data_IF_911475909511
#
_entry.id   IF_911475909511
#
_cell.length_a   1.000
_cell.length_b   1.000
_cell.length_c   1.000
_cell.angle_alpha   90.00
_cell.angle_beta   90.00
_cell.angle_gamma   90.00
#
_symmetry.space_group_name_H-M   'P 1'
#
loop_
_entity.id
_entity.type
_entity.pdbx_description
1 polymer ?
#
# COMPACT_ATOMS: atom_id res chain seq x y z
N UNK A 1 -47.31 47.79 -48.18
CA UNK A 1 -46.44 48.10 -49.62
C UNK A 1 -44.81 47.83 -48.94
N UNK A 2 -44.11 47.13 -49.48
CA UNK A 2 -42.98 47.41 -49.88
C UNK A 2 -42.02 47.47 -48.54
N UNK A 3 -40.58 46.18 -48.66
CA UNK A 3 -39.03 46.26 -49.45
C UNK A 3 -38.55 46.64 -48.14
N UNK A 4 -37.39 46.36 -47.98
CA UNK A 4 -35.96 45.14 -48.37
C UNK A 4 -35.03 45.52 -47.69
N UNK A 5 -34.05 43.95 -47.54
CA UNK A 5 -32.83 44.13 -46.98
C UNK A 5 -31.70 44.52 -46.42
N UNK A 6 -31.09 44.05 -45.31
CA UNK A 6 -29.91 43.46 -45.71
C UNK A 6 -29.38 43.34 -44.17
N UNK A 7 -28.43 41.87 -44.24
CA UNK A 7 -27.90 41.22 -45.01
C UNK A 7 -27.11 40.17 -44.16
N UNK A 8 -26.90 39.03 -44.58
CA UNK A 8 -26.21 37.84 -44.48
C UNK A 8 -24.74 37.65 -43.32
N UNK A 9 -24.68 36.52 -42.62
CA UNK A 9 -23.25 35.89 -42.52
C UNK A 9 -22.15 36.23 -41.30
N UNK A 10 -21.41 35.65 -40.56
CA UNK A 10 -20.79 34.16 -40.47
C UNK A 10 -20.23 33.97 -39.22
N UNK A 11 -20.49 32.58 -38.50
CA UNK A 11 -19.88 31.94 -37.54
C UNK A 11 -19.00 32.10 -35.99
N UNK A 12 -19.58 31.40 -35.61
CA UNK A 12 -19.54 30.14 -34.81
C UNK A 12 -17.86 30.45 -34.00
N UNK A 13 -17.28 31.13 -33.00
CA UNK A 13 -16.45 30.54 -32.08
C UNK A 13 -16.29 30.20 -30.31
N UNK A 14 -17.27 29.28 -30.00
CA UNK A 14 -17.08 29.22 -28.57
C UNK A 14 -15.43 28.38 -28.35
N UNK A 15 -14.73 29.78 -27.32
CA UNK A 15 -13.75 29.57 -26.87
C UNK A 15 -14.27 28.57 -25.38
N UNK A 16 -14.12 27.29 -25.21
CA UNK A 16 -13.70 26.40 -23.71
C UNK A 16 -12.42 26.65 -23.73
N UNK A 17 -12.06 27.16 -22.54
CA UNK A 17 -10.39 27.37 -21.71
C UNK A 17 -11.02 27.44 -20.51
N UNK A 18 -11.39 25.62 -20.37
CA UNK A 18 -11.09 25.37 -18.84
C UNK A 18 -10.71 24.12 -18.72
N UNK A 19 -9.37 25.14 -18.57
CA UNK A 19 -7.88 24.00 -18.03
C UNK A 19 -7.47 24.52 -16.94
N UNK A 20 -8.00 23.84 -15.65
CA UNK A 20 -7.22 23.70 -14.21
C UNK A 20 -7.20 22.37 -13.69
N UNK A 21 -6.32 21.67 -14.21
CA UNK A 21 -6.18 20.17 -13.95
C UNK A 21 -5.39 20.62 -12.60
N UNK A 22 -6.66 19.91 -11.42
CA UNK A 22 -6.72 19.67 -10.04
C UNK A 22 -5.51 19.02 -9.91
N UNK A 23 -4.43 19.69 -9.60
CA UNK A 23 -3.33 18.97 -8.17
C UNK A 23 -4.03 18.04 -7.06
N UNK A 24 -3.78 16.53 -7.42
CA UNK A 24 -4.45 15.39 -6.55
C UNK A 24 -3.05 15.56 -5.66
N UNK A 25 -4.07 15.86 -4.11
CA UNK A 25 -3.41 15.59 -3.38
C UNK A 25 -2.77 14.13 -2.83
N UNK A 26 -1.03 14.25 -2.64
CA UNK A 26 -0.42 13.31 -2.43
C UNK A 26 -1.75 12.09 -1.08
N UNK A 27 -2.02 10.97 -1.77
CA UNK A 27 -2.98 10.15 -0.61
C UNK A 27 -1.95 9.88 0.36
N UNK A 28 -2.33 9.75 1.12
CA UNK A 28 -1.55 9.42 2.71
C UNK A 28 -2.11 7.91 2.55
N UNK A 29 -0.96 6.81 3.28
CA UNK A 29 -1.67 5.92 3.37
C UNK A 29 -3.04 5.34 4.48
N UNK A 30 -3.17 6.50 5.12
CA UNK A 30 -4.54 6.78 6.54
C UNK A 30 -5.67 6.98 5.46
N UNK A 31 -5.30 7.84 4.07
CA UNK A 31 -6.46 8.08 3.10
C UNK A 31 -7.05 7.09 2.36
N UNK A 32 -6.19 5.95 2.82
CA UNK A 32 -6.44 4.53 2.30
C UNK A 32 -7.24 3.59 3.07
N UNK A 33 -7.14 4.02 4.52
CA UNK A 33 -7.64 3.42 6.13
C UNK A 33 -9.38 4.68 5.64
N UNK A 34 -9.84 4.16 5.27
CA UNK A 34 -11.20 4.39 4.14
C UNK A 34 -11.79 5.57 5.69
N UNK A 35 -12.04 6.78 4.92
CA UNK A 35 -11.91 7.97 5.69
C UNK A 35 -14.00 8.08 5.82
N UNK A 36 -14.80 6.97 4.87
CA UNK A 36 -16.13 7.16 4.50
C UNK A 36 -16.61 5.91 4.55
N UNK A 37 -16.68 4.98 5.90
CA UNK A 37 -17.18 3.61 6.06
C UNK A 37 -19.07 3.60 5.35
N UNK A 38 -19.71 4.87 4.94
CA UNK A 38 -21.08 4.65 5.70
C UNK A 38 -21.71 4.61 3.95
N UNK A 39 -21.17 4.69 2.78
CA UNK A 39 -22.22 5.14 1.46
C UNK A 39 -22.49 4.10 0.45
N UNK A 40 -21.81 3.13 0.12
CA UNK A 40 -21.57 2.21 -0.40
C UNK A 40 -21.54 0.61 -0.11
N UNK A 41 -22.82 -0.50 0.30
CA UNK A 41 -22.47 -1.50 0.12
C UNK A 41 -21.69 -2.52 -0.85
N UNK A 42 -22.19 -1.86 -2.29
CA UNK A 42 -21.44 -2.58 -3.18
C UNK A 42 -19.85 -2.54 -3.29
N UNK A 43 -19.14 -1.60 -2.79
CA UNK A 43 -17.77 -0.65 -2.66
C UNK A 43 -17.18 -1.33 -1.26
N UNK A 44 -17.72 -1.64 -0.53
CA UNK A 44 -17.06 -2.51 0.69
C UNK A 44 -17.12 -3.83 0.20
N UNK A 45 -18.12 -4.54 -0.32
CA UNK A 45 -17.97 -5.53 -1.36
C UNK A 45 -16.77 -6.00 -1.83
N UNK A 46 -16.99 -4.87 -2.79
CA UNK A 46 -15.40 -5.55 -3.73
C UNK A 46 -14.24 -5.36 -2.69
N UNK A 47 -14.41 -4.50 -2.06
CA UNK A 47 -12.97 -4.14 -0.96
C UNK A 47 -12.93 -5.97 -0.03
N UNK A 48 -13.84 -6.11 0.45
CA UNK A 48 -14.12 -7.31 0.99
C UNK A 48 -13.77 -9.06 0.22
N UNK A 49 -13.94 -8.88 -1.66
CA UNK A 49 -14.27 -10.04 -2.54
C UNK A 49 -12.48 -10.39 -2.39
N UNK A 50 -11.22 -10.30 -2.08
CA UNK A 50 -10.01 -10.48 -1.80
C UNK A 50 -10.17 -11.21 -0.08
N UNK A 51 -10.45 -11.41 0.78
CA UNK A 51 -10.44 -11.81 2.07
C UNK A 51 -11.85 -13.07 2.27
N UNK A 52 -12.94 -12.75 1.10
CA UNK A 52 -14.02 -14.16 1.57
C UNK A 52 -13.50 -15.25 1.54
N UNK A 53 -12.34 -15.62 0.68
CA UNK A 53 -11.52 -17.01 0.71
C UNK A 53 -11.25 -17.60 2.17
N UNK A 54 -10.85 -16.58 2.72
CA UNK A 54 -10.04 -16.75 3.09
C UNK A 54 -10.40 -16.77 4.83
N UNK A 55 -11.55 -15.95 4.62
CA UNK A 55 -12.70 -15.88 6.27
C UNK A 55 -13.36 -17.01 5.83
N UNK A 56 -14.10 -17.99 4.54
CA UNK A 56 -14.70 -19.07 4.60
C UNK A 56 -13.75 -20.68 4.59
N UNK A 57 -12.52 -19.84 5.30
CA UNK A 57 -11.65 -21.71 5.33
C UNK A 57 -11.23 -21.92 3.89
N UNK A 58 -11.59 -21.83 3.09
CA UNK A 58 -11.16 -22.53 1.66
C UNK A 58 -9.61 -22.64 1.51
N UNK A 59 -9.16 -23.99 1.10
CA UNK A 59 -7.51 -24.44 0.64
C UNK A 59 -7.00 -23.49 -0.19
N UNK A 60 -7.80 -22.91 -0.61
CA UNK A 60 -7.54 -21.77 -2.17
C UNK A 60 -6.67 -20.42 -1.11
N UNK A 61 -5.25 -20.27 -1.62
CA UNK A 61 -4.87 -19.09 -1.81
C UNK A 61 -5.41 -18.00 -2.39
N UNK A 62 -5.29 -16.98 -2.15
CA UNK A 62 -6.02 -15.34 -2.15
C UNK A 62 -4.91 -14.21 -2.41
N UNK A 63 -4.65 -13.83 -3.68
CA UNK A 63 -3.47 -12.51 -4.18
C UNK A 63 -4.92 -11.30 -4.95
N UNK A 64 -4.56 -10.36 -4.41
CA UNK A 64 -5.14 -9.17 -4.28
C UNK A 64 -4.16 -8.16 -4.41
N UNK A 65 -3.99 -6.72 -5.39
CA UNK A 65 -3.50 -5.50 -6.04
C UNK A 65 -4.34 -4.78 -6.10
N UNK A 66 -4.30 -3.45 -5.22
CA UNK A 66 -5.17 -2.67 -5.64
C UNK A 66 -3.90 -1.19 -5.81
N UNK A 67 -4.18 -0.64 -6.71
CA UNK A 67 -3.54 0.57 -7.15
C UNK A 67 -4.27 1.65 -7.53
N UNK A 68 -4.10 2.99 -6.69
CA UNK A 68 -4.27 4.00 -6.79
C UNK A 68 -3.59 5.30 -6.71
N UNK A 69 -3.75 6.09 -8.38
CA UNK A 69 -2.62 7.21 -8.65
C UNK A 69 -1.80 6.14 -9.52
N UNK A 70 -0.58 6.96 -9.86
CA UNK A 70 0.11 6.64 -11.46
C UNK A 70 1.64 6.36 -10.99
N UNK A 71 1.84 5.26 -11.86
CA UNK A 71 3.09 4.66 -12.18
C UNK A 71 3.17 3.96 -10.64
N UNK A 72 2.30 3.35 -10.02
CA UNK A 72 2.51 2.20 -8.80
C UNK A 72 2.51 0.82 -9.66
N UNK A 73 3.40 0.05 -9.26
CA UNK A 73 3.96 -1.57 -9.56
C UNK A 73 3.64 -2.24 -7.84
N UNK A 74 3.50 -3.32 -8.48
CA UNK A 74 3.11 -4.14 -7.00
C UNK A 74 3.38 -5.99 -8.32
N UNK A 75 3.69 -6.69 -7.19
CA UNK A 75 4.36 -8.21 -7.89
C UNK A 75 3.78 -9.40 -6.50
N UNK A 76 2.72 -9.93 -6.41
CA UNK A 76 2.69 -10.58 -4.65
C UNK A 76 2.47 -12.04 -5.68
N UNK A 77 3.56 -13.04 -4.69
CA UNK A 77 2.56 -14.73 -4.73
C UNK A 77 3.09 -15.19 -3.86
N UNK A 78 2.19 -16.44 -4.03
CA UNK A 78 2.08 -17.01 -2.90
C UNK A 78 2.37 -18.77 -3.60
N UNK A 79 3.15 -19.03 -2.53
CA UNK A 79 3.80 -20.66 -2.38
C UNK A 79 3.63 -21.06 -1.59
N UNK A 80 2.36 -21.71 -1.62
CA UNK A 80 1.40 -22.42 -0.67
C UNK A 80 -0.02 -22.78 -1.09
N UNK A 81 -0.61 -23.19 0.25
CA UNK A 81 -2.22 -23.21 0.07
C UNK A 81 -2.88 -21.92 1.51
N UNK A 82 -4.44 -21.91 1.50
CA UNK A 82 -5.09 -21.30 2.09
C UNK A 82 -4.66 -19.88 3.10
N UNK A 83 -3.71 -19.25 2.01
CA UNK A 83 -3.03 -17.95 2.20
C UNK A 83 -3.23 -16.48 1.64
N UNK A 84 -2.92 -15.56 2.33
CA UNK A 84 -3.60 -14.50 2.00
C UNK A 84 -2.83 -13.45 1.60
N UNK A 85 -3.05 -12.70 0.02
CA UNK A 85 -1.31 -11.73 -0.02
C UNK A 85 -2.04 -10.59 -0.21
N UNK A 86 -1.87 -9.38 0.10
CA UNK A 86 -2.90 -8.26 0.01
C UNK A 86 -1.69 -6.97 -0.43
N UNK A 87 -2.02 -6.60 -1.77
CA UNK A 87 -0.99 -5.58 -1.52
C UNK A 87 -2.10 -3.98 -1.95
N UNK A 88 -1.74 -3.05 -1.27
CA UNK A 88 -2.92 -1.49 -1.42
C UNK A 88 -1.95 -0.63 -1.45
N UNK A 89 -1.76 0.50 -3.07
CA UNK A 89 -0.78 1.13 -2.79
C UNK A 89 -1.78 2.60 -3.31
N UNK A 90 -1.55 3.75 -2.80
CA UNK A 90 -2.02 4.87 -3.37
C UNK A 90 -0.94 5.65 -3.38
N UNK A 91 -0.94 6.98 -4.25
CA UNK A 91 -0.03 7.89 -4.56
C UNK A 91 0.87 7.61 -6.12
N UNK A 92 2.22 7.92 -6.19
CA UNK A 92 2.71 7.59 -7.32
C UNK A 92 4.18 7.42 -7.11
N UNK A 93 4.43 6.02 -8.50
CA UNK A 93 5.69 5.70 -7.88
C UNK A 93 5.80 4.74 -7.05
N UNK A 94 4.94 4.15 -6.48
CA UNK A 94 5.31 3.20 -5.18
C UNK A 94 5.37 1.65 -5.65
N UNK A 95 6.38 0.90 -5.15
CA UNK A 95 6.71 0.08 -5.43
C UNK A 95 6.75 -1.36 -4.39
N UNK A 96 5.82 -2.44 -4.90
CA UNK A 96 5.68 -3.38 -3.64
C UNK A 96 6.26 -4.40 -3.99
N UNK A 97 6.81 -5.64 -3.00
CA UNK A 97 6.66 -7.12 -3.82
C UNK A 97 6.59 -7.80 -2.25
N UNK A 98 5.41 -8.49 -2.58
CA UNK A 98 4.91 -9.63 -1.72
C UNK A 98 5.52 -10.70 -1.91
N UNK A 99 5.87 -11.43 -1.09
CA UNK A 99 6.02 -13.35 -0.91
C UNK A 99 5.76 -13.88 0.10
N UNK A 100 4.61 -15.03 -0.13
CA UNK A 100 4.20 -16.22 0.91
C UNK A 100 4.52 -17.46 0.66
N UNK A 101 5.87 -18.31 1.02
CA UNK A 101 6.13 -19.60 1.11
C UNK A 101 5.64 -19.90 2.49
N UNK A 102 5.04 -21.19 2.22
CA UNK A 102 4.32 -22.25 3.66
C UNK A 102 2.89 -21.55 3.31
N UNK A 103 1.85 -22.34 4.23
CA UNK A 103 0.65 -22.45 4.13
C UNK A 103 -0.19 -21.81 5.39
N UNK A 104 -1.63 -21.17 5.15
CA UNK A 104 -2.29 -20.59 6.12
C UNK A 104 -1.88 -19.44 6.59
N UNK A 105 -0.77 -18.67 5.91
CA UNK A 105 -0.70 -17.31 5.82
C UNK A 105 -1.04 -16.02 5.60
N UNK A 106 -0.91 -14.81 6.03
CA UNK A 106 -1.99 -13.55 5.86
C UNK A 106 -0.66 -12.87 5.27
N UNK A 107 -0.72 -11.97 4.90
CA UNK A 107 0.16 -10.90 4.56
C UNK A 107 -0.63 -9.36 3.69
N UNK A 108 -0.52 -8.47 4.74
CA UNK A 108 -1.27 -7.17 4.08
C UNK A 108 -0.43 -5.86 4.17
N UNK A 109 -0.09 -5.47 3.12
CA UNK A 109 0.60 -4.36 2.95
C UNK A 109 -0.25 -3.24 2.24
N UNK A 110 0.05 -2.15 3.09
CA UNK A 110 -0.83 -0.86 2.74
C UNK A 110 0.57 0.41 2.35
N UNK A 111 0.28 0.86 1.41
CA UNK A 111 1.55 1.85 0.81
C UNK A 111 1.33 3.15 0.24
N UNK A 112 1.34 4.30 1.14
CA UNK A 112 0.68 5.58 0.46
C UNK A 112 2.19 6.76 0.33
N UNK A 113 1.87 7.67 -0.36
CA UNK A 113 2.79 8.56 -0.50
C UNK A 113 3.60 8.74 -2.11
N UNK A 114 4.62 9.18 -2.42
CA UNK A 114 5.56 8.95 -3.41
C UNK A 114 7.06 8.52 -3.45
N UNK A 115 7.21 7.50 -4.67
CA UNK A 115 8.70 6.98 -4.38
C UNK A 115 8.67 5.97 -3.43
N UNK A 116 7.60 5.37 -2.55
CA UNK A 116 8.06 3.86 -1.50
C UNK A 116 8.33 2.77 -2.44
N UNK A 117 9.46 2.05 -1.85
CA UNK A 117 9.75 0.89 -1.92
C UNK A 117 9.33 -0.26 -0.59
N UNK A 118 8.68 -1.15 -1.15
CA UNK A 118 8.22 -2.19 0.09
C UNK A 118 8.38 -3.79 -0.84
N UNK A 119 9.35 -4.38 0.33
CA UNK A 119 9.53 -5.76 0.32
C UNK A 119 8.35 -6.64 1.31
N UNK A 120 7.92 -7.33 1.47
CA UNK A 120 7.26 -8.07 2.61
C UNK A 120 7.76 -9.36 1.90
N UNK A 121 8.03 -10.21 3.02
CA UNK A 121 8.00 -12.01 2.88
C UNK A 121 7.82 -12.16 3.79
N UNK A 122 7.42 -13.68 3.93
CA UNK A 122 7.01 -14.83 4.99
C UNK A 122 7.58 -16.17 4.58
N UNK A 123 8.19 -16.83 5.52
CA UNK A 123 8.78 -18.35 5.38
C UNK A 123 8.10 -18.83 6.43
N UNK A 124 6.95 -20.24 6.33
CA UNK A 124 6.47 -20.76 7.01
C UNK A 124 5.33 -20.63 7.35
N UNK A 125 4.48 -21.19 8.38
CA UNK A 125 3.13 -21.59 8.39
C UNK A 125 2.34 -20.69 9.43
N UNK A 126 1.29 -20.13 9.01
CA UNK A 126 0.21 -19.64 10.30
C UNK A 126 0.62 -18.34 10.14
N UNK A 127 1.80 -17.40 9.53
CA UNK A 127 2.31 -16.49 9.71
C UNK A 127 0.87 -15.14 9.63
N UNK A 128 1.40 -14.09 10.51
CA UNK A 128 0.48 -12.93 9.89
C UNK A 128 1.50 -11.92 9.78
N UNK A 129 1.62 -11.09 9.03
CA UNK A 129 1.96 -9.62 8.43
C UNK A 129 1.70 -8.87 8.03
N UNK A 130 1.60 -7.35 8.92
CA UNK A 130 1.15 -5.94 8.18
C UNK A 130 1.93 -5.29 8.33
N UNK A 131 2.17 -4.55 7.16
CA UNK A 131 2.92 -3.33 7.19
C UNK A 131 2.19 -2.28 6.23
N UNK A 132 2.54 -1.00 6.78
CA UNK A 132 2.13 0.26 6.53
C UNK A 132 2.97 0.65 6.77
N UNK A 133 3.23 1.51 4.99
CA UNK A 133 4.12 2.37 4.89
C UNK A 133 3.88 4.24 4.08
N UNK A 134 4.21 5.13 4.48
CA UNK A 134 3.40 6.63 3.86
C UNK A 134 4.86 7.60 4.06
N UNK A 135 5.10 8.72 3.40
CA UNK A 135 5.30 9.61 3.12
C UNK A 135 6.41 9.79 1.82
N UNK A 136 7.44 9.99 2.04
CA UNK A 136 8.21 10.09 0.40
C UNK A 136 9.66 9.17 0.71
N UNK A 137 10.15 8.77 -0.89
CA UNK A 137 11.27 8.05 -1.03
C UNK A 137 11.50 7.13 0.45
N UNK A 138 11.04 6.25 0.65
CA UNK A 138 10.90 5.12 1.93
C UNK A 138 11.27 3.58 1.21
N UNK A 139 12.60 3.15 1.53
CA UNK A 139 12.81 1.47 0.99
C UNK A 139 12.60 0.80 2.74
N UNK A 140 11.52 -0.08 2.54
CA UNK A 140 10.72 -0.88 3.81
C UNK A 140 11.05 -2.34 3.18
N UNK A 141 12.05 -3.05 3.74
CA UNK A 141 11.77 -4.45 3.92
C UNK A 141 11.44 -5.24 5.68
N UNK A 142 10.42 -5.88 5.14
CA UNK A 142 10.32 -6.73 6.11
C UNK A 142 10.05 -8.11 5.73
N UNK A 143 11.14 -9.34 7.02
CA UNK A 143 10.83 -10.31 6.55
C UNK A 143 10.54 -11.60 7.56
N UNK A 144 9.66 -11.87 7.70
CA UNK A 144 9.35 -13.24 8.36
C UNK A 144 9.83 -14.89 8.34
N UNK A 145 10.29 -15.46 8.90
CA UNK A 145 11.22 -16.34 8.81
C UNK A 145 11.01 -17.71 10.13
N UNK A 146 9.94 -18.70 10.19
CA UNK A 146 9.27 -19.39 11.23
C UNK A 146 7.79 -19.71 11.32
N UNK A 147 7.08 -20.29 11.78
CA UNK A 147 5.75 -20.64 11.71
C UNK A 147 4.93 -19.55 13.26
N UNK A 148 3.81 -19.10 13.36
CA UNK A 148 3.15 -18.55 14.26
C UNK A 148 3.37 -17.29 14.22
N UNK A 149 4.22 -16.33 13.51
CA UNK A 149 4.77 -15.63 14.14
C UNK A 149 3.74 -13.94 13.22
N UNK A 150 3.24 -13.39 14.66
CA UNK A 150 2.82 -11.92 13.95
C UNK A 150 3.45 -11.02 14.60
N UNK A 151 3.44 -10.36 13.43
CA UNK A 151 4.15 -8.55 13.18
C UNK A 151 3.68 -7.85 12.67
N UNK A 152 3.56 -6.44 12.91
CA UNK A 152 3.14 -4.88 12.42
C UNK A 152 4.12 -4.27 12.08
N UNK A 153 4.29 -3.66 10.99
CA UNK A 153 5.27 -2.44 11.04
C UNK A 153 4.96 -1.40 9.89
N UNK A 154 5.00 -0.49 11.16
CA UNK A 154 4.40 0.90 10.41
C UNK A 154 5.27 2.26 10.14
N UNK A 155 5.11 2.61 9.24
CA UNK A 155 6.26 3.77 9.10
C UNK A 155 5.73 4.88 8.29
N UNK A 156 5.30 5.79 9.04
CA UNK A 156 4.34 6.63 8.92
C UNK A 156 5.21 8.38 8.76
N UNK A 157 4.71 8.82 7.57
CA UNK A 157 5.17 10.08 7.19
C UNK A 157 6.50 10.68 7.22
N UNK A 158 7.51 9.20 6.47
CA UNK A 158 8.98 9.36 6.63
C UNK A 158 9.26 9.82 5.34
N UNK A 159 10.69 10.32 5.54
CA UNK A 159 11.16 10.78 4.58
C UNK A 159 12.79 10.43 3.95
N UNK A 160 12.78 10.17 2.82
CA UNK A 160 14.01 9.25 2.68
C UNK A 160 14.95 8.29 3.72
N UNK A 161 13.37 7.18 3.88
CA UNK A 161 14.28 6.32 5.05
C UNK A 161 14.56 4.96 4.60
N UNK A 162 15.03 4.28 5.31
CA UNK A 162 15.51 2.70 4.94
C UNK A 162 15.00 1.67 6.03
N UNK A 163 14.02 1.04 6.11
CA UNK A 163 13.52 0.04 7.49
C UNK A 163 13.65 -1.12 6.77
N UNK A 164 14.47 -2.08 7.61
CA UNK A 164 14.90 -3.45 7.45
C UNK A 164 14.35 -4.20 8.94
N UNK A 165 12.99 -4.63 8.72
CA UNK A 165 12.68 -5.32 9.69
C UNK A 165 12.39 -6.84 9.68
N UNK A 166 13.50 -8.00 10.71
CA UNK A 166 13.39 -9.32 10.11
C UNK A 166 12.99 -10.43 12.08
N UNK A 167 11.83 -11.18 11.49
CA UNK A 167 11.09 -11.86 12.66
C UNK A 167 12.03 -13.44 12.51
N UNK A 168 12.14 -14.13 13.48
CA UNK A 168 12.57 -14.90 13.81
C UNK A 168 11.46 -15.86 14.69
N UNK A 169 11.74 -17.14 14.89
CA UNK A 169 11.32 -18.01 15.75
C UNK A 169 11.63 -17.69 17.38
N UNK A 170 12.77 -17.00 17.26
CA UNK A 170 13.27 -16.64 18.34
C UNK A 170 12.99 -15.13 18.88
N UNK A 171 12.10 -14.29 18.06
CA UNK A 171 11.44 -13.35 18.13
C UNK A 171 10.35 -13.24 19.21
N UNK A 172 10.01 -14.88 18.95
CA UNK A 172 8.87 -15.46 19.95
C UNK A 172 7.62 -14.16 19.36
N UNK A 173 6.77 -14.16 20.24
CA UNK A 173 5.44 -13.47 20.42
C UNK A 173 6.04 -12.02 20.20
N UNK A 174 7.15 -11.77 20.12
CA UNK A 174 6.65 -9.44 20.08
C UNK A 174 6.84 -9.41 18.81
N UNK A 175 5.31 -8.63 18.76
CA UNK A 175 5.10 -8.07 17.26
C UNK A 175 6.02 -7.04 17.29
N UNK A 176 6.65 -6.42 15.89
CA UNK A 176 7.48 -5.73 15.10
C UNK A 176 6.99 -4.20 15.86
N UNK A 177 7.11 -3.44 16.19
CA UNK A 177 7.01 -1.80 16.14
C UNK A 177 5.87 -1.30 15.27
N UNK A 178 4.89 -0.65 16.02
CA UNK A 178 4.01 0.35 15.06
C UNK A 178 4.81 1.30 15.51
N UNK A 179 4.15 2.67 14.31
CA UNK A 179 3.96 3.59 14.43
C UNK A 179 5.88 4.38 14.73
N UNK A 180 6.04 3.73 14.19
CA UNK A 180 7.61 4.47 13.58
C UNK A 180 7.30 5.88 13.02
N UNK A 181 7.71 6.89 13.48
CA UNK A 181 7.64 8.52 13.34
C UNK A 181 9.04 8.95 13.12
N UNK A 182 9.34 10.26 12.77
CA UNK A 182 10.50 11.26 12.55
C UNK A 182 11.39 10.13 12.04
N UNK A 183 11.93 9.12 11.42
CA UNK A 183 12.95 8.59 10.86
C UNK A 183 13.34 9.54 9.83
N UNK A 184 13.27 10.65 9.30
CA UNK A 184 13.77 11.09 8.23
C UNK A 184 14.86 11.10 8.07
N UNK A 185 15.34 10.31 6.67
CA UNK A 185 17.21 10.53 6.69
C UNK A 185 17.38 9.21 7.28
N UNK A 186 17.05 8.39 8.16
CA UNK A 186 17.48 7.35 8.67
C UNK A 186 17.30 5.60 8.27
N UNK A 187 18.16 5.11 8.63
CA UNK A 187 18.31 3.70 8.58
C UNK A 187 17.73 2.90 9.09
N UNK A 188 16.82 2.21 9.55
CA UNK A 188 16.42 1.37 10.72
C UNK A 188 16.29 -0.05 10.76
N UNK A 189 16.80 -0.73 11.91
CA UNK A 189 17.45 -2.26 11.65
C UNK A 189 16.23 -2.83 13.19
N UNK A 190 15.16 -3.20 12.51
CA UNK A 190 14.79 -4.45 14.03
C UNK A 190 14.74 -5.49 13.72
N UNK A 191 15.28 -6.18 14.28
CA UNK A 191 15.71 -7.62 14.66
C UNK A 191 15.22 -8.12 16.15
N UNK A 192 14.95 -9.29 16.07
CA UNK A 192 14.50 -9.96 17.52
C UNK A 192 14.96 -9.51 18.97
N UNK A 193 14.17 -8.46 19.62
CA UNK A 193 14.40 -8.29 20.83
C UNK A 193 15.51 -6.52 20.55
N UNK A 194 15.35 -6.20 19.75
CA UNK A 194 16.23 -4.80 19.23
C UNK A 194 16.00 -4.28 17.87
N UNK A 195 16.18 -2.67 18.46
CA UNK A 195 16.28 -1.85 17.43
C UNK A 195 17.48 -0.82 17.14
N UNK A 196 17.99 -0.52 15.99
CA UNK A 196 18.49 0.32 16.08
C UNK A 196 18.34 1.37 14.98
N UNK A 197 18.61 2.47 15.64
CA UNK A 197 18.26 3.18 14.22
C UNK A 197 19.68 4.76 13.97
N UNK A 198 19.92 5.04 12.65
CA UNK A 198 21.31 5.17 12.36
C UNK A 198 20.78 6.21 11.42
N UNK A 199 21.92 7.28 11.33
CA UNK A 199 21.47 8.52 10.15
C UNK A 199 21.84 7.82 8.57
N UNK A 200 21.24 7.80 7.55
CA UNK A 200 21.73 8.11 6.70
C UNK A 200 23.17 9.00 6.38
N UNK A 201 23.80 8.43 5.31
CA UNK A 201 25.15 9.39 5.29
C UNK A 201 24.33 10.43 4.05
N UNK A 202 25.10 11.96 4.05
CA UNK A 202 24.50 12.89 2.98
C UNK A 202 24.90 12.50 2.22
#
# INVERSE_FOLDING_TARGET
>A
MRRSARKYSKHIAALLLATSVVFSAAAKAEDLLVRDYETSPAAVQSLMEPIQPFLGGDAGSTTSIIQLGVGNQANSAIDGQGSLAIVQQAGTNNRAVQSITGNSSALLLVQGGTNNTVLQASRGDNNFQLIGVSGDNNHVAYVQNGDNLAGALDVRDSQNSTVLAYQTPQSGRYMMPSGLRGLDNKVVVVVPGRMYVINKPR
#
